data_IF_796505032827
#
_entry.id   IF_796505032827
#
_cell.length_a   1.000
_cell.length_b   1.000
_cell.length_c   1.000
_cell.angle_alpha   90.00
_cell.angle_beta   90.00
_cell.angle_gamma   90.00
#
_symmetry.space_group_name_H-M   'P 1'
#
loop_
_entity.id
_entity.type
_entity.pdbx_description
1 polymer ?
#
# COMPACT_ATOMS: atom_id res chain seq x y z
N UNK A 1 47.67 63.59 -67.92
CA UNK A 1 46.50 64.45 -68.25
C UNK A 1 45.64 64.27 -68.85
N UNK A 2 44.17 64.56 -68.34
CA UNK A 2 43.82 65.35 -67.76
C UNK A 2 44.08 64.29 -65.78
N UNK A 3 42.77 63.76 -65.74
CA UNK A 3 41.41 64.91 -65.20
C UNK A 3 41.07 64.65 -63.86
N UNK A 4 39.94 64.89 -63.24
CA UNK A 4 39.26 65.62 -63.13
C UNK A 4 37.78 65.33 -64.16
N UNK A 5 36.50 65.34 -63.53
CA UNK A 5 35.50 66.32 -62.57
C UNK A 5 34.69 65.67 -61.48
N UNK A 6 34.76 65.83 -60.42
CA UNK A 6 33.34 66.17 -59.56
C UNK A 6 32.27 64.75 -60.12
N UNK A 7 31.59 64.61 -58.60
CA UNK A 7 30.43 65.13 -58.45
C UNK A 7 29.95 64.27 -57.22
N UNK A 8 29.85 65.16 -55.69
CA UNK A 8 29.07 64.13 -54.51
C UNK A 8 27.16 65.04 -54.88
N UNK A 9 26.32 63.91 -54.81
CA UNK A 9 24.76 64.50 -54.44
C UNK A 9 23.79 63.57 -54.20
N UNK A 10 23.44 63.59 -53.25
CA UNK A 10 21.88 62.96 -52.98
C UNK A 10 21.67 61.37 -52.76
N UNK A 11 21.24 61.05 -51.47
CA UNK A 11 20.22 60.79 -50.55
C UNK A 11 19.69 59.34 -51.57
N UNK A 12 19.34 58.20 -50.57
CA UNK A 12 18.32 57.85 -49.71
C UNK A 12 17.92 56.42 -50.85
N UNK A 13 17.65 55.67 -50.14
CA UNK A 13 16.50 54.82 -49.61
C UNK A 13 16.51 53.72 -50.81
N UNK A 14 16.69 52.68 -50.86
CA UNK A 14 15.83 51.37 -51.11
C UNK A 14 16.58 49.92 -49.77
N UNK A 15 16.18 49.63 -48.97
CA UNK A 15 16.65 48.44 -48.19
C UNK A 15 15.41 47.43 -48.56
N UNK A 16 15.99 46.45 -49.71
CA UNK A 16 14.59 45.55 -49.77
C UNK A 16 14.37 44.43 -49.01
N UNK A 17 13.80 44.69 -47.64
CA UNK A 17 13.62 43.33 -46.65
C UNK A 17 12.72 42.54 -47.43
N UNK A 18 12.76 41.40 -47.63
CA UNK A 18 12.21 39.97 -48.05
C UNK A 18 10.97 39.53 -46.86
N UNK A 19 10.50 40.62 -46.64
CA UNK A 19 9.06 39.25 -45.42
C UNK A 19 8.63 38.82 -46.26
N UNK A 20 8.59 37.45 -46.35
CA UNK A 20 7.82 36.55 -46.79
C UNK A 20 6.60 35.95 -45.84
N UNK A 21 5.26 36.23 -46.03
CA UNK A 21 3.81 35.90 -45.45
C UNK A 21 4.31 34.64 -44.67
N UNK A 22 4.83 34.95 -43.32
CA UNK A 22 5.08 33.59 -42.52
C UNK A 22 3.47 33.83 -41.53
N UNK A 23 2.30 32.73 -42.15
CA UNK A 23 1.22 32.45 -41.73
C UNK A 23 1.12 31.60 -40.43
N UNK A 24 1.51 32.66 -39.43
CA UNK A 24 1.03 32.80 -37.98
C UNK A 24 -0.77 32.44 -37.79
N UNK A 25 -0.84 30.98 -38.27
CA UNK A 25 -2.36 31.01 -37.63
C UNK A 25 -2.41 30.61 -36.14
N UNK A 26 -3.65 31.52 -36.01
CA UNK A 26 -3.88 31.75 -34.42
C UNK A 26 -3.98 30.55 -33.58
N UNK A 27 -3.40 30.01 -33.03
CA UNK A 27 -3.35 28.51 -32.11
C UNK A 27 -4.28 28.14 -31.24
N UNK A 28 -5.64 28.30 -32.14
CA UNK A 28 -7.04 28.17 -31.21
C UNK A 28 -6.74 26.72 -30.42
N UNK A 29 -6.95 27.19 -29.15
CA UNK A 29 -7.25 26.10 -28.32
C UNK A 29 -8.94 25.33 -27.83
N UNK A 30 -9.05 24.56 -27.26
CA UNK A 30 -10.23 23.68 -26.30
C UNK A 30 -9.97 23.27 -25.22
N UNK A 31 -10.41 24.42 -24.61
CA UNK A 31 -9.80 24.02 -23.05
C UNK A 31 -11.05 22.97 -22.27
N UNK A 32 -10.29 21.85 -21.65
CA UNK A 32 -11.50 21.15 -21.03
C UNK A 32 -11.37 21.06 -19.68
N UNK A 33 -12.33 21.02 -18.63
CA UNK A 33 -11.59 20.91 -17.63
C UNK A 33 -12.26 19.30 -16.66
N UNK A 34 -11.09 18.36 -16.53
CA UNK A 34 -11.99 17.05 -16.10
C UNK A 34 -11.77 16.95 -14.60
N UNK A 35 -12.86 16.07 -14.25
CA UNK A 35 -12.52 15.74 -12.32
C UNK A 35 -13.02 13.71 -12.11
N UNK A 36 -12.05 13.65 -12.15
CA UNK A 36 -11.57 12.22 -11.52
C UNK A 36 -12.22 11.80 -10.30
N UNK A 37 -12.81 10.86 -9.82
CA UNK A 37 -12.90 10.20 -8.90
C UNK A 37 -12.48 9.06 -8.33
N UNK A 38 -12.91 7.95 -7.38
CA UNK A 38 -12.67 6.95 -7.37
C UNK A 38 -13.35 6.38 -5.90
N UNK A 39 -14.55 5.46 -6.74
CA UNK A 39 -15.42 4.87 -6.14
C UNK A 39 -14.83 3.83 -4.88
N UNK A 40 -14.93 3.61 -3.78
CA UNK A 40 -14.77 2.88 -2.57
C UNK A 40 -12.72 2.88 -2.59
N UNK A 41 -12.22 4.15 -2.93
CA UNK A 41 -10.77 4.49 -2.38
C UNK A 41 -10.39 5.38 -2.33
N UNK A 42 -8.96 5.62 -2.10
CA UNK A 42 -7.93 6.73 -2.07
C UNK A 42 -8.09 7.17 -3.72
N UNK A 43 -7.47 8.48 -3.93
CA UNK A 43 -7.14 9.04 -5.26
C UNK A 43 -5.60 8.65 -5.09
N UNK A 44 -4.70 8.25 -4.50
CA UNK A 44 -3.12 7.91 -4.22
C UNK A 44 -3.00 6.89 -5.64
N UNK A 45 -1.89 7.45 -5.77
CA UNK A 45 -1.29 6.28 -6.96
C UNK A 45 -2.45 6.37 -8.24
N UNK A 46 -3.41 7.08 -8.44
CA UNK A 46 -4.05 7.47 -9.38
C UNK A 46 -3.20 8.23 -10.61
N UNK A 47 -3.74 7.93 -12.01
CA UNK A 47 -2.70 9.07 -12.51
C UNK A 47 -4.17 9.39 -13.81
N UNK A 48 -3.61 10.37 -14.84
CA UNK A 48 -4.80 10.78 -15.72
C UNK A 48 -3.23 11.06 -17.21
N UNK A 49 -2.78 9.91 -17.58
CA UNK A 49 -2.58 9.91 -19.23
C UNK A 49 -2.97 10.51 -20.44
N UNK A 50 -2.24 12.11 -20.91
CA UNK A 50 -2.79 12.13 -22.21
C UNK A 50 -1.78 11.89 -23.51
N UNK A 51 -2.86 11.61 -24.01
CA UNK A 51 -1.88 11.08 -25.73
C UNK A 51 -2.92 12.13 -26.82
N UNK A 52 -1.75 12.60 -27.48
CA UNK A 52 -1.98 13.51 -28.50
C UNK A 52 -1.68 12.51 -29.94
N UNK A 53 -2.47 12.33 -30.72
CA UNK A 53 -2.25 11.22 -32.21
C UNK A 53 -1.75 10.43 -31.94
N UNK A 54 -1.84 9.23 -30.89
CA UNK A 54 -0.97 8.28 -30.45
C UNK A 54 -0.22 8.41 -29.39
N UNK A 55 0.76 9.12 -29.80
CA UNK A 55 1.58 9.97 -28.93
C UNK A 55 1.78 10.58 -27.37
N UNK A 56 2.47 9.56 -26.38
CA UNK A 56 2.07 10.14 -25.20
C UNK A 56 2.80 12.04 -24.75
N UNK A 57 1.91 12.89 -24.84
CA UNK A 57 2.10 13.77 -24.35
C UNK A 57 2.33 14.27 -23.40
N UNK A 58 1.91 13.58 -21.78
CA UNK A 58 1.37 14.43 -20.81
C UNK A 58 1.12 12.69 -19.90
N UNK A 59 1.31 13.43 -18.27
CA UNK A 59 0.98 12.51 -17.10
C UNK A 59 0.67 13.29 -16.17
N UNK A 60 -0.60 13.25 -15.48
CA UNK A 60 -1.32 13.73 -14.45
C UNK A 60 -1.39 13.35 -13.30
N UNK A 61 -0.44 13.83 -12.35
CA UNK A 61 -0.74 12.87 -11.07
C UNK A 61 -1.00 13.91 -10.06
N UNK A 62 -1.45 14.71 -9.80
CA UNK A 62 -1.63 15.50 -9.06
C UNK A 62 -2.88 16.37 -9.20
N UNK A 63 -3.30 16.70 -8.32
CA UNK A 63 -5.16 17.78 -8.38
C UNK A 63 -6.16 17.02 -9.29
N UNK A 64 -6.11 15.87 -9.21
CA UNK A 64 -7.04 15.02 -10.50
C UNK A 64 -8.16 15.18 -10.12
N UNK A 65 -8.82 15.48 -8.92
CA UNK A 65 -10.27 15.85 -8.27
C UNK A 65 -10.66 16.65 -9.20
N UNK A 66 -9.96 18.08 -9.94
CA UNK A 66 -10.49 19.11 -10.09
C UNK A 66 -8.91 19.49 -11.09
N UNK A 67 -8.68 19.32 -12.63
CA UNK A 67 -7.80 19.80 -13.32
C UNK A 67 -8.11 20.54 -14.77
N UNK A 68 -7.61 21.23 -15.20
CA UNK A 68 -7.64 22.14 -16.78
C UNK A 68 -7.00 21.72 -17.79
N UNK A 69 -7.13 21.18 -18.75
CA UNK A 69 -6.13 21.12 -19.88
C UNK A 69 -6.35 22.02 -21.00
N UNK A 70 -5.96 22.64 -21.72
CA UNK A 70 -5.72 23.28 -22.96
C UNK A 70 -5.20 21.95 -24.30
N UNK A 71 -6.44 21.91 -25.28
CA UNK A 71 -5.83 20.62 -26.28
C UNK A 71 -6.05 21.63 -27.58
N UNK A 72 -4.96 21.31 -28.08
CA UNK A 72 -5.00 22.30 -29.54
C UNK A 72 -5.60 21.97 -30.60
N UNK A 73 -6.26 22.66 -31.77
CA UNK A 73 -7.21 22.00 -32.58
C UNK A 73 -6.62 21.78 -33.18
N UNK A 74 -7.57 20.84 -33.93
CA UNK A 74 -7.55 19.97 -35.80
C UNK A 74 -6.14 18.40 -34.72
N UNK A 75 -6.67 18.34 -33.96
CA UNK A 75 -5.72 16.70 -33.10
C UNK A 75 -6.59 16.21 -32.40
N UNK A 76 -5.93 14.38 -32.19
CA UNK A 76 -6.80 13.06 -31.71
C UNK A 76 -6.17 13.24 -30.46
N UNK A 77 -6.95 13.80 -29.20
CA UNK A 77 -6.29 13.59 -27.63
C UNK A 77 -7.15 12.58 -27.28
N UNK A 78 -6.56 11.65 -26.46
CA UNK A 78 -6.99 10.35 -25.59
C UNK A 78 -6.07 10.48 -23.83
N UNK A 79 -7.51 10.34 -23.30
CA UNK A 79 -7.09 10.84 -22.03
C UNK A 79 -7.58 9.51 -20.91
N UNK A 80 -6.65 8.95 -20.66
CA UNK A 80 -6.19 7.49 -19.94
C UNK A 80 -6.66 7.46 -18.78
N UNK A 81 -7.43 7.65 -18.06
CA UNK A 81 -7.55 7.25 -16.33
C UNK A 81 -7.15 6.32 -15.56
N UNK A 82 -5.69 6.08 -15.26
CA UNK A 82 -5.60 4.68 -14.60
C UNK A 82 -5.38 4.91 -13.09
N UNK A 83 -5.74 3.56 -12.30
CA UNK A 83 -5.40 3.59 -10.89
C UNK A 83 -5.13 1.52 -10.52
N UNK A 84 -3.68 0.94 -9.89
CA UNK A 84 -4.04 -0.24 -9.97
C UNK A 84 -4.62 -0.55 -9.29
N UNK A 85 -5.71 -1.99 -9.42
CA UNK A 85 -6.71 -1.94 -8.96
C UNK A 85 -8.21 -1.98 -9.03
N UNK A 86 -8.12 -0.67 -9.79
CA UNK A 86 -9.53 -0.22 -10.61
C UNK A 86 -9.53 0.07 -11.90
N UNK A 87 -10.17 -0.35 -12.72
CA UNK A 87 -11.01 -0.34 -13.95
C UNK A 87 -10.57 0.99 -13.97
N UNK A 88 -9.53 1.20 -15.37
CA UNK A 88 -9.09 1.96 -15.98
C UNK A 88 -10.22 2.88 -17.32
N UNK A 89 -10.06 3.99 -18.00
CA UNK A 89 -11.10 5.00 -17.96
C UNK A 89 -10.89 5.68 -19.59
N UNK A 90 -10.94 5.40 -20.72
CA UNK A 90 -10.76 6.60 -21.56
C UNK A 90 -12.00 7.39 -21.78
N UNK A 91 -11.31 8.93 -22.08
CA UNK A 91 -12.04 9.68 -23.34
C UNK A 91 -11.11 10.33 -24.07
N UNK A 92 -11.97 10.32 -25.14
CA UNK A 92 -11.43 10.87 -26.59
C UNK A 92 -12.05 12.19 -26.84
N UNK A 93 -10.97 13.12 -27.42
CA UNK A 93 -11.39 13.97 -28.00
C UNK A 93 -10.99 14.64 -29.34
N UNK A 94 -11.81 14.80 -30.36
CA UNK A 94 -11.46 15.00 -31.63
C UNK A 94 -11.68 16.58 -31.60
N UNK A 95 -10.46 17.22 -32.06
CA UNK A 95 -10.97 19.00 -31.77
C UNK A 95 -10.31 19.12 -33.41
N UNK A 96 -10.73 18.58 -34.59
CA UNK A 96 -10.60 18.64 -35.88
C UNK A 96 -12.01 19.71 -35.77
N UNK A 97 -12.27 21.49 -36.44
CA UNK A 97 -13.21 22.24 -36.31
C UNK A 97 -13.03 23.01 -38.17
N UNK A 98 -14.11 23.22 -37.99
CA UNK A 98 -14.09 24.06 -39.41
C UNK A 98 -13.25 25.14 -39.15
N UNK A 99 -12.22 26.39 -40.15
CA UNK A 99 -11.87 27.02 -39.79
C UNK A 99 -12.45 28.15 -39.44
N UNK A 100 -13.61 28.46 -39.57
CA UNK A 100 -14.17 29.69 -39.70
C UNK A 100 -15.20 29.53 -38.12
N UNK A 101 -15.33 28.16 -37.45
CA UNK A 101 -15.45 28.23 -36.06
C UNK A 101 -14.47 28.80 -34.66
N UNK A 102 -13.19 28.29 -35.87
CA UNK A 102 -11.85 28.77 -34.80
C UNK A 102 -12.50 30.39 -34.62
N UNK A 103 -12.52 30.72 -35.11
CA UNK A 103 -12.86 33.01 -35.31
C UNK A 103 -13.84 32.80 -34.15
N UNK A 104 -14.74 31.98 -33.58
CA UNK A 104 -15.59 32.37 -32.19
C UNK A 104 -15.40 31.72 -31.07
N UNK A 105 -14.65 31.10 -31.10
CA UNK A 105 -13.99 30.09 -29.74
C UNK A 105 -14.72 29.23 -29.17
N UNK A 106 -14.71 28.40 -28.66
CA UNK A 106 -15.42 27.38 -27.44
C UNK A 106 -15.86 27.64 -26.38
N UNK A 107 -16.16 26.47 -25.91
CA UNK A 107 -16.89 27.03 -24.32
C UNK A 107 -15.82 25.94 -23.76
N UNK A 108 -15.82 26.29 -22.60
CA UNK A 108 -14.67 25.22 -21.85
C UNK A 108 -15.49 24.17 -21.23
N UNK A 109 -15.38 23.01 -21.65
CA UNK A 109 -15.84 21.47 -21.84
C UNK A 109 -15.63 20.88 -19.96
N UNK A 110 -16.64 20.56 -19.21
CA UNK A 110 -16.66 20.08 -17.78
C UNK A 110 -16.81 18.65 -18.06
N UNK A 111 -16.23 17.32 -17.82
CA UNK A 111 -16.29 16.29 -18.05
C UNK A 111 -16.30 15.55 -16.73
N UNK A 112 -16.58 14.75 -16.28
CA UNK A 112 -16.26 13.80 -14.73
C UNK A 112 -16.35 12.05 -15.11
N UNK A 113 -15.25 11.56 -14.60
CA UNK A 113 -14.77 10.16 -14.58
C UNK A 113 -14.72 9.51 -13.15
N UNK A 114 -15.42 8.75 -13.31
CA UNK A 114 -15.51 7.68 -11.83
C UNK A 114 -14.38 6.22 -11.87
N UNK A 115 -13.47 6.07 -11.83
CA UNK A 115 -12.96 4.77 -11.57
C UNK A 115 -13.33 4.09 -10.55
N UNK A 116 -14.12 2.70 -10.60
CA UNK A 116 -14.36 1.10 -10.47
C UNK A 116 -13.66 0.20 -9.78
N UNK A 117 -13.37 -0.11 -8.90
CA UNK A 117 -12.86 -1.07 -8.11
C UNK A 117 -12.97 -2.41 -9.38
N UNK A 118 -11.75 -3.08 -9.55
CA UNK A 118 -11.77 -4.02 -10.90
C UNK A 118 -11.91 -5.25 -9.74
N UNK A 119 -13.07 -5.96 -10.03
CA UNK A 119 -13.41 -7.69 -9.94
C UNK A 119 -13.10 -8.78 -11.02
N UNK A 120 -12.50 -9.85 -10.66
CA UNK A 120 -11.22 -10.70 -11.72
C UNK A 120 -12.92 -11.76 -12.62
N UNK A 121 -14.04 -11.60 -11.59
CA UNK A 121 -15.49 -12.62 -12.26
C UNK A 121 -16.43 -11.24 -13.35
N UNK A 122 -15.40 -10.09 -13.39
CA UNK A 122 -16.43 -8.85 -14.30
C UNK A 122 -15.58 -8.81 -15.60
N UNK A 123 -16.14 -8.96 -16.74
CA UNK A 123 -15.47 -8.24 -18.36
C UNK A 123 -15.23 -6.86 -18.41
N UNK A 124 -14.28 -6.57 -18.14
CA UNK A 124 -13.94 -5.10 -18.43
C UNK A 124 -13.55 -5.07 -19.53
N UNK A 125 -13.62 -5.73 -20.73
CA UNK A 125 -12.89 -5.40 -22.48
C UNK A 125 -13.42 -4.55 -23.00
N UNK A 126 -14.97 -3.75 -22.41
CA UNK A 126 -15.70 -2.52 -23.15
C UNK A 126 -14.39 -1.43 -22.66
N UNK A 127 -14.14 -1.28 -21.38
CA UNK A 127 -13.71 0.22 -21.36
C UNK A 127 -12.00 0.01 -21.78
N UNK A 128 -11.65 -1.10 -22.78
CA UNK A 128 -10.53 -0.77 -23.29
C UNK A 128 -10.46 0.23 -24.30
N UNK A 129 -11.87 0.58 -24.49
CA UNK A 129 -12.27 1.43 -25.87
C UNK A 129 -12.73 2.98 -24.91
N UNK A 130 -12.42 4.15 -25.79
CA UNK A 130 -13.22 5.09 -24.99
C UNK A 130 -14.66 5.30 -24.37
N UNK A 131 -14.83 5.64 -23.33
CA UNK A 131 -16.30 5.47 -22.49
C UNK A 131 -17.13 6.40 -22.42
N UNK A 132 -16.15 7.72 -23.40
CA UNK A 132 -16.87 8.87 -23.82
C UNK A 132 -16.00 9.42 -25.01
N UNK A 133 -16.88 10.27 -26.13
CA UNK A 133 -15.75 10.67 -27.42
C UNK A 133 -16.91 11.96 -27.15
N UNK A 134 -16.06 13.05 -27.20
CA UNK A 134 -16.43 14.41 -27.80
C UNK A 134 -15.56 14.78 -28.99
N UNK A 135 -16.51 15.21 -29.92
CA UNK A 135 -16.11 16.04 -31.44
C UNK A 135 -16.95 17.19 -31.35
N UNK A 136 -16.09 18.25 -32.06
CA UNK A 136 -17.20 19.24 -32.90
C UNK A 136 -19.12 18.88 -33.59
N UNK A 137 -19.47 19.39 -32.97
CA UNK A 137 -21.25 19.33 -33.60
C UNK A 137 -21.21 20.66 -34.05
N UNK A 138 -21.41 20.84 -35.86
CA UNK A 138 -21.48 21.49 -36.59
C UNK A 138 -23.40 22.09 -36.34
N UNK A 139 -24.12 21.15 -35.66
CA UNK A 139 -25.61 21.71 -35.10
C UNK A 139 -25.65 22.69 -34.58
N UNK A 140 -24.75 22.87 -33.41
CA UNK A 140 -24.76 23.67 -32.10
C UNK A 140 -24.08 24.81 -32.16
N UNK A 141 -22.27 24.03 -33.47
CA UNK A 141 -21.12 24.99 -33.52
C UNK A 141 -20.08 24.99 -32.38
N UNK A 142 -20.30 23.78 -31.36
CA UNK A 142 -19.35 23.87 -30.50
C UNK A 142 -18.92 22.64 -30.27
N UNK A 143 -18.34 22.02 -29.37
CA UNK A 143 -18.32 20.74 -28.99
C UNK A 143 -19.24 19.77 -27.79
N UNK A 144 -19.74 18.99 -28.28
CA UNK A 144 -20.71 17.81 -27.40
C UNK A 144 -19.91 16.16 -27.42
N UNK A 145 -20.28 15.70 -26.80
CA UNK A 145 -20.50 14.05 -26.65
C UNK A 145 -20.99 13.57 -28.12
N UNK A 146 -19.89 12.66 -28.95
CA UNK A 146 -20.97 11.88 -29.58
C UNK A 146 -21.97 10.97 -29.11
N UNK A 147 -22.96 11.39 -29.75
CA UNK A 147 -24.61 10.89 -29.07
C UNK A 147 -24.60 9.39 -29.68
N UNK A 148 -24.38 9.10 -30.74
CA UNK A 148 -24.53 7.68 -31.68
C UNK A 148 -23.43 6.51 -31.08
N UNK A 149 -22.06 7.46 -30.93
CA UNK A 149 -21.21 6.27 -30.23
C UNK A 149 -21.36 6.24 -28.85
N UNK A 150 -22.14 7.08 -27.96
CA UNK A 150 -22.13 7.29 -26.56
C UNK A 150 -23.64 6.03 -26.66
N UNK A 151 -24.56 5.87 -27.31
CA UNK A 151 -25.59 4.77 -27.69
C UNK A 151 -25.09 3.61 -28.01
N UNK A 152 -24.20 3.48 -28.91
CA UNK A 152 -23.64 2.25 -28.95
C UNK A 152 -22.66 1.36 -28.08
N UNK A 153 -22.42 2.27 -26.92
CA UNK A 153 -21.36 1.78 -25.73
C UNK A 153 -22.52 1.64 -24.77
N UNK A 154 -23.74 2.21 -24.47
CA UNK A 154 -24.42 2.03 -23.33
C UNK A 154 -25.04 0.93 -22.63
N UNK A 155 -25.18 0.22 -23.35
CA UNK A 155 -25.73 -1.04 -22.58
C UNK A 155 -24.65 -2.18 -22.40
N UNK A 156 -23.48 -1.98 -22.52
CA UNK A 156 -22.48 -2.56 -22.56
C UNK A 156 -21.56 -2.19 -20.85
N UNK A 157 -22.02 -1.08 -21.31
CA UNK A 157 -21.36 -0.06 -20.08
C UNK A 157 -22.06 -0.51 -19.13
N UNK A 158 -23.97 -0.19 -19.15
CA UNK A 158 -24.81 0.04 -17.82
C UNK A 158 -24.22 -1.57 -17.63
N UNK A 159 -24.41 -2.75 -18.14
CA UNK A 159 -24.17 -4.04 -17.40
C UNK A 159 -23.06 -4.23 -17.09
N UNK A 160 -21.94 -3.95 -17.10
CA UNK A 160 -20.89 -4.24 -16.26
C UNK A 160 -20.65 -3.72 -15.07
N UNK A 161 -21.37 -1.80 -15.05
CA UNK A 161 -21.26 -0.85 -13.95
C UNK A 161 -22.50 -1.84 -13.03
N UNK A 162 -23.69 -2.44 -13.29
CA UNK A 162 -24.64 -2.76 -12.70
C UNK A 162 -23.62 -4.09 -11.90
N UNK A 163 -23.06 -5.12 -12.87
CA UNK A 163 -21.95 -6.45 -11.90
C UNK A 163 -21.17 -5.68 -11.31
N UNK A 164 -21.06 -4.78 -11.19
CA UNK A 164 -19.44 -3.89 -10.73
C UNK A 164 -20.09 -3.76 -8.80
N UNK A 165 -21.62 -2.61 -9.30
CA UNK A 165 -22.11 -2.85 -7.69
C UNK A 165 -22.51 -3.72 -7.35
N UNK A 166 -23.05 -4.71 -8.16
CA UNK A 166 -23.75 -5.85 -6.93
C UNK A 166 -22.28 -6.36 -6.25
N UNK A 167 -21.08 -6.80 -6.84
CA UNK A 167 -19.93 -7.41 -6.24
C UNK A 167 -19.74 -6.49 -5.22
N UNK A 168 -19.59 -5.31 -5.46
CA UNK A 168 -19.56 -4.24 -4.38
C UNK A 168 -20.50 -3.94 -3.42
N UNK A 169 -21.60 -4.70 -3.39
CA UNK A 169 -22.76 -4.42 -2.56
C UNK A 169 -22.30 -6.64 -1.66
N UNK A 170 -22.26 -6.88 -2.00
CA UNK A 170 -21.79 -8.60 -1.84
C UNK A 170 -20.14 -8.64 -0.89
N UNK A 171 -19.13 -7.86 -1.35
CA UNK A 171 -18.21 -7.44 -0.30
C UNK A 171 -18.55 -6.58 0.73
N UNK A 172 -19.50 -5.57 0.73
CA UNK A 172 -19.71 -4.66 1.89
C UNK A 172 -20.49 -5.65 2.89
N UNK A 173 -21.86 -6.60 2.25
CA UNK A 173 -22.43 -7.17 3.52
C UNK A 173 -21.37 -8.13 4.10
N UNK A 174 -20.85 -8.87 3.44
CA UNK A 174 -19.48 -9.88 3.41
C UNK A 174 -18.91 -9.58 4.79
N UNK A 175 -18.32 -8.33 4.13
CA UNK A 175 -17.51 -7.88 5.54
C UNK A 175 -17.88 -7.15 6.38
N UNK A 176 -19.10 -6.30 6.25
CA UNK A 176 -19.95 -5.87 7.73
C UNK A 176 -20.60 -7.39 8.44
N UNK A 177 -20.97 -8.47 7.84
CA UNK A 177 -21.17 -9.48 8.35
C UNK A 177 -19.78 -10.15 9.60
N UNK A 178 -18.50 -9.74 8.71
CA UNK A 178 -17.55 -10.42 9.66
C UNK A 178 -17.18 -9.42 10.70
N UNK A 179 -17.21 -8.23 10.41
CA UNK A 179 -17.04 -7.39 11.78
C UNK A 179 -18.01 -7.22 12.62
N UNK A 180 -19.38 -7.80 12.48
CA UNK A 180 -20.42 -8.22 13.38
C UNK A 180 -19.81 -9.44 14.21
N UNK A 181 -19.65 -10.34 12.95
CA UNK A 181 -19.19 -11.69 13.75
C UNK A 181 -17.36 -11.48 14.16
N UNK A 182 -16.50 -10.76 14.48
CA UNK A 182 -15.88 -10.11 14.87
C UNK A 182 -16.11 -9.52 16.85
N UNK A 183 -16.69 -8.88 16.20
CA UNK A 183 -17.27 -8.29 17.64
C UNK A 183 -17.84 -8.90 18.75
N UNK A 184 -18.60 -9.71 18.30
CA UNK A 184 -19.50 -10.48 18.80
C UNK A 184 -18.44 -11.54 19.65
N UNK A 185 -17.43 -11.95 18.79
CA UNK A 185 -16.76 -13.11 19.08
C UNK A 185 -16.07 -12.39 20.26
N UNK A 186 -15.41 -11.26 20.30
CA UNK A 186 -14.76 -10.31 21.23
C UNK A 186 -15.69 -9.96 22.28
N UNK A 187 -17.24 -9.84 22.21
CA UNK A 187 -17.98 -9.86 23.43
C UNK A 187 -18.12 -11.07 24.17
N UNK A 188 -17.85 -12.39 23.26
CA UNK A 188 -18.35 -13.72 24.10
C UNK A 188 -17.07 -14.00 24.67
N UNK A 189 -15.77 -13.85 24.17
CA UNK A 189 -14.65 -13.61 24.97
C UNK A 189 -14.19 -12.99 25.98
N UNK A 190 -14.54 -11.95 26.40
CA UNK A 190 -14.60 -10.79 27.28
C UNK A 190 -15.81 -11.04 28.41
N UNK A 191 -16.97 -12.08 28.03
CA UNK A 191 -17.82 -12.34 28.91
C UNK A 191 -17.33 -13.43 29.55
N UNK A 192 -16.45 -14.52 28.89
CA UNK A 192 -16.19 -15.42 29.58
C UNK A 192 -14.79 -15.75 30.08
N UNK A 193 -14.47 -14.26 29.71
CA UNK A 193 -13.22 -13.96 30.56
C UNK A 193 -13.19 -13.39 32.05
N UNK A 194 -14.60 -12.58 31.89
CA UNK A 194 -14.77 -11.96 33.27
C UNK A 194 -15.65 -12.99 34.05
N UNK A 195 -16.58 -14.08 33.08
CA UNK A 195 -16.99 -15.07 34.05
C UNK A 195 -15.63 -16.04 34.89
N UNK A 196 -15.50 -16.60 34.06
CA UNK A 196 -13.82 -17.31 35.00
C UNK A 196 -13.24 -16.80 35.80
N UNK A 197 -13.20 -15.32 35.39
CA UNK A 197 -12.55 -14.44 37.05
C UNK A 197 -13.49 -14.37 38.09
N UNK A 198 -14.77 -14.52 37.93
CA UNK A 198 -15.76 -14.40 38.94
C UNK A 198 -15.66 -16.14 39.57
N UNK A 199 -15.58 -16.96 38.76
CA UNK A 199 -15.77 -18.59 39.05
C UNK A 199 -14.10 -18.69 39.97
N UNK A 200 -13.00 -18.00 39.33
CA UNK A 200 -11.66 -17.90 40.19
C UNK A 200 -11.69 -17.32 41.89
N UNK A 201 -12.30 -16.09 41.53
CA UNK A 201 -12.50 -15.24 42.94
C UNK A 201 -13.51 -16.09 43.76
N UNK A 202 -14.27 -16.42 43.52
CA UNK A 202 -14.97 -17.17 44.34
C UNK A 202 -14.43 -18.69 45.04
N UNK A 203 -14.05 -19.30 43.77
CA UNK A 203 -13.34 -20.43 44.45
C UNK A 203 -11.96 -20.27 45.53
N UNK A 204 -11.44 -19.57 45.27
CA UNK A 204 -10.47 -18.56 45.95
C UNK A 204 -11.07 -18.04 47.10
N UNK A 205 -12.14 -17.66 47.70
CA UNK A 205 -12.48 -17.69 48.59
C UNK A 205 -13.63 -18.45 49.52
N UNK A 206 -13.84 -19.61 48.79
CA UNK A 206 -14.08 -20.58 48.88
C UNK A 206 -12.88 -21.34 49.72
N UNK A 207 -11.99 -22.10 49.17
CA UNK A 207 -10.78 -22.12 49.28
C UNK A 207 -10.64 -21.63 50.94
N UNK A 208 -9.90 -20.47 50.74
CA UNK A 208 -9.55 -19.32 52.04
C UNK A 208 -10.77 -19.69 53.37
N UNK A 209 -11.85 -19.87 53.31
CA UNK A 209 -13.06 -19.86 54.18
C UNK A 209 -12.90 -21.86 54.70
N UNK A 210 -12.30 -22.36 53.25
CA UNK A 210 -12.36 -23.93 54.55
C UNK A 210 -10.76 -24.10 54.92
N UNK A 211 -10.32 -23.44 54.36
CA UNK A 211 -8.76 -23.90 55.30
C UNK A 211 -9.04 -22.60 56.59
N UNK A 212 -9.82 -21.75 56.65
CA UNK A 212 -10.01 -20.84 57.96
C UNK A 212 -10.59 -21.93 58.66
N UNK A 213 -11.73 -22.61 58.53
CA UNK A 213 -12.30 -23.33 59.42
C UNK A 213 -11.59 -24.58 59.70
N UNK A 214 -10.93 -25.09 59.07
CA UNK A 214 -9.93 -26.36 59.15
C UNK A 214 -8.71 -26.14 60.44
N UNK A 215 -8.00 -24.93 59.92
CA UNK A 215 -7.24 -24.47 60.69
C UNK A 215 -8.27 -23.96 62.36
N UNK A 216 -8.84 -23.73 62.41
CA UNK A 216 -10.07 -23.23 63.43
C UNK A 216 -10.25 -24.35 64.67
N UNK A 217 -10.60 -25.67 63.72
CA UNK A 217 -10.86 -27.16 64.01
C UNK A 217 -9.47 -27.57 64.60
N UNK A 218 -8.74 -27.40 63.96
CA UNK A 218 -7.41 -28.05 64.26
C UNK A 218 -6.93 -27.27 65.68
N UNK A 219 -7.25 -25.95 65.85
CA UNK A 219 -6.66 -25.22 66.70
C UNK A 219 -7.17 -25.54 68.58
N UNK A 220 -8.94 -25.68 67.87
CA UNK A 220 -9.42 -26.06 68.66
C UNK A 220 -9.63 -27.40 69.69
N UNK A 221 -8.92 -28.64 69.06
CA UNK A 221 -8.22 -29.67 68.65
C UNK A 221 -7.30 -29.95 70.07
N UNK A 222 -6.48 -29.32 69.60
CA UNK A 222 -5.23 -29.08 70.22
C UNK A 222 -5.13 -28.17 71.61
N UNK A 223 -6.21 -27.29 71.62
CA UNK A 223 -6.88 -26.56 72.93
C UNK A 223 -7.76 -27.71 73.93
N UNK A 224 -8.49 -28.69 73.00
CA UNK A 224 -8.98 -29.75 74.03
C UNK A 224 -7.52 -30.90 74.90
N UNK A 225 -7.09 -30.99 73.85
CA UNK A 225 -6.24 -32.23 74.22
C UNK A 225 -5.30 -31.49 75.28
N UNK A 226 -4.55 -30.11 75.14
CA UNK A 226 -4.06 -29.12 75.97
C UNK A 226 -4.49 -29.60 77.44
N UNK A 227 -6.05 -29.51 77.97
CA UNK A 227 -6.65 -29.12 78.79
C UNK A 227 -6.59 -30.46 78.91
N UNK A 228 -6.80 -31.98 78.37
CA UNK A 228 -6.67 -33.13 78.72
C UNK A 228 -5.25 -33.54 79.46
N UNK A 229 -4.51 -32.77 79.06
CA UNK A 229 -3.16 -33.44 79.20
C UNK A 229 -2.10 -32.23 80.48
N UNK A 230 -3.01 -30.86 80.47
CA UNK A 230 -2.61 -30.72 81.67
C UNK A 230 -3.83 -31.22 83.09
N UNK A 231 -4.83 -31.66 82.84
CA UNK A 231 -5.58 -32.30 83.83
C UNK A 231 -4.46 -33.77 84.50
N UNK A 232 -4.05 -34.22 83.54
CA UNK A 232 -3.35 -35.77 83.67
C UNK A 232 -2.02 -34.90 84.14
N UNK A 233 -1.44 -34.22 83.85
CA UNK A 233 -0.35 -33.64 84.67
C UNK A 233 -0.70 -33.39 85.53
N UNK A 234 -1.97 -32.63 86.32
CA UNK A 234 -1.87 -32.31 87.49
C UNK A 234 -2.80 -33.56 88.63
N UNK A 235 -3.14 -34.78 87.78
CA UNK A 235 -3.18 -35.68 88.82
C UNK A 235 -2.12 -36.63 89.09
N UNK A 236 -0.82 -36.55 87.94
CA UNK A 236 0.25 -37.17 88.24
C UNK A 236 0.96 -36.38 89.05
N UNK A 237 1.00 -35.01 89.12
CA UNK A 237 1.82 -34.49 90.00
C UNK A 237 1.05 -34.34 92.06
N UNK A 238 -0.34 -34.87 91.77
CA UNK A 238 -0.83 -34.82 92.62
C UNK A 238 -0.15 -36.41 93.63
N UNK A 239 -0.48 -37.24 92.67
CA UNK A 239 0.15 -38.50 92.75
C UNK A 239 1.61 -38.77 93.65
N UNK A 240 2.15 -38.26 92.79
CA UNK A 240 4.03 -37.92 93.30
C UNK A 240 4.18 -36.95 94.32
N UNK A 241 3.25 -36.05 94.49
CA UNK A 241 3.53 -35.85 96.36
C UNK A 241 2.91 -35.92 97.35
N UNK A 242 1.94 -37.02 96.72
CA UNK A 242 0.94 -38.01 97.79
C UNK A 242 2.27 -39.12 98.39
N UNK A 243 2.70 -39.91 97.48
CA UNK A 243 4.04 -40.48 97.46
C UNK A 243 5.42 -39.92 97.92
N UNK A 244 5.57 -39.01 97.43
CA UNK A 244 6.78 -38.17 98.10
C UNK A 244 6.58 -37.73 99.62
N UNK A 245 5.27 -37.44 100.27
CA UNK A 245 5.24 -37.14 101.34
C UNK A 245 4.77 -38.35 102.32
N UNK A 246 4.36 -39.60 101.48
CA UNK A 246 4.78 -40.54 102.25
C UNK A 246 6.30 -40.96 102.41
N UNK A 247 6.89 -40.97 101.57
CA UNK A 247 8.59 -41.46 102.02
C UNK A 247 9.00 -40.53 102.67
N UNK A 248 9.00 -38.57 102.85
CA UNK A 248 9.26 -38.30 103.92
C UNK A 248 8.27 -38.21 105.02
N UNK A 249 7.42 -38.70 105.10
CA UNK A 249 6.84 -39.02 106.21
C UNK A 249 7.82 -40.38 106.86
N UNK A 250 8.00 -41.30 106.39
CA UNK A 250 8.54 -42.46 106.69
C UNK A 250 10.21 -42.14 106.75
N UNK A 251 10.96 -41.13 106.17
CA UNK A 251 12.34 -40.93 106.22
C UNK A 251 12.51 -39.93 107.37
N UNK A 252 11.24 -38.50 108.22
CA UNK A 252 11.02 -38.27 108.94
C UNK A 252 10.85 -38.87 109.78
N UNK A 253 10.01 -40.72 110.50
CA UNK A 253 10.04 -41.38 111.43
C UNK A 253 11.87 -41.87 111.54
N UNK A 254 12.42 -41.78 110.34
CA UNK A 254 13.57 -42.41 110.82
C UNK A 254 14.76 -41.28 111.15
N UNK A 255 14.68 -40.57 110.62
CA UNK A 255 15.30 -39.06 111.36
C UNK A 255 14.87 -38.85 112.43
N UNK A 256 13.87 -39.10 113.04
CA UNK A 256 13.59 -39.03 114.51
C UNK A 256 14.15 -40.27 114.97
N UNK A 257 14.43 -41.09 114.38
CA UNK A 257 15.31 -42.27 115.51
C UNK A 257 16.76 -42.00 115.36
N UNK A 258 17.35 -40.68 114.54
CA UNK A 258 18.70 -40.44 114.14
C UNK A 258 19.27 -38.96 115.18
N UNK A 259 18.06 -38.22 115.15
CA UNK A 259 17.52 -37.05 115.54
C UNK A 259 17.53 -36.45 116.75
N UNK A 260 17.65 -37.92 117.47
CA UNK A 260 17.94 -38.25 118.98
C UNK A 260 19.29 -37.68 119.42
N UNK A 261 20.39 -37.61 118.60
CA UNK A 261 21.76 -37.40 118.87
C UNK A 261 22.28 -36.35 117.50
N UNK A 262 22.61 -35.40 118.57
CA UNK A 262 23.97 -34.41 117.83
C UNK A 262 22.64 -32.86 117.53
N UNK A 263 22.89 -31.59 117.93
CA UNK A 263 22.34 -30.46 117.18
C UNK A 263 22.96 -29.31 117.71
N UNK A 264 22.32 -28.38 117.29
CA UNK A 264 23.43 -26.57 116.97
C UNK A 264 24.52 -27.06 115.91
N UNK A 265 25.04 -25.47 115.06
CA UNK A 265 23.90 -24.32 114.94
C UNK A 265 25.42 -23.52 114.41
N UNK A 266 24.82 -22.10 113.41
CA UNK A 266 23.76 -21.91 112.66
C UNK A 266 24.07 -19.99 111.82
N UNK A 267 23.41 -19.64 111.18
CA UNK A 267 22.93 -18.58 110.23
C UNK A 267 24.45 -18.20 109.31
N UNK A 268 24.04 -16.99 108.35
CA UNK A 268 23.11 -16.18 107.82
C UNK A 268 24.29 -15.35 106.20
N UNK A 269 23.41 -15.22 105.71
CA UNK A 269 23.23 -14.37 104.03
C UNK A 269 24.35 -13.63 104.10
N UNK A 270 24.16 -12.17 103.21
CA UNK A 270 24.09 -12.14 101.25
C UNK A 270 24.44 -11.60 100.20
N UNK A 271 24.47 -11.40 98.96
CA UNK A 271 23.55 -10.99 97.85
C UNK A 271 23.87 -9.37 98.15
N UNK A 272 24.48 -8.72 96.75
CA UNK A 272 24.31 -8.69 95.65
C UNK A 272 25.85 -8.04 94.89
N UNK A 273 26.11 -7.52 93.94
CA UNK A 273 24.72 -7.06 92.67
C UNK A 273 25.94 -7.03 91.52
N UNK A 274 25.44 -6.16 89.89
CA UNK A 274 25.94 -5.86 89.25
C UNK A 274 25.78 -4.43 88.52
N UNK A 275 26.39 -3.81 87.22
CA UNK A 275 26.08 -3.73 86.05
C UNK A 275 27.38 -2.81 84.61
N UNK A 276 26.79 -2.68 83.82
CA UNK A 276 27.38 -2.03 82.44
C UNK A 276 27.30 -0.23 82.63
N UNK A 277 27.46 0.30 81.34
CA UNK A 277 27.63 0.10 80.08
C UNK A 277 28.46 1.38 79.30
N UNK A 278 28.70 1.52 77.48
CA UNK A 278 27.91 2.10 76.57
C UNK A 278 29.16 3.03 76.15
N UNK A 279 29.35 3.49 74.49
CA UNK A 279 29.79 4.07 73.56
C UNK A 279 31.31 4.31 73.12
N UNK A 280 31.51 5.00 72.17
CA UNK A 280 31.00 5.57 70.85
C UNK A 280 31.47 6.48 70.05
N UNK A 281 32.09 6.28 68.61
CA UNK A 281 32.47 7.45 67.45
C UNK A 281 34.04 7.66 68.12
N UNK A 282 34.72 8.76 66.79
CA UNK A 282 34.46 9.15 65.28
C UNK A 282 35.72 9.33 64.63
N UNK A 283 36.75 9.95 64.28
CA UNK A 283 36.84 10.65 62.62
C UNK A 283 38.74 10.11 61.78
N UNK A 284 39.04 11.09 61.22
CA UNK A 284 38.48 11.93 59.68
C UNK A 284 38.37 11.14 58.33
N UNK A 285 39.54 12.50 57.68
CA UNK A 285 39.60 12.73 56.26
C UNK A 285 40.64 13.74 55.59
N UNK A 286 40.66 14.27 54.87
CA UNK A 286 40.15 14.37 53.15
C UNK A 286 41.24 14.17 51.87
N UNK A 287 41.25 15.23 51.16
CA UNK A 287 41.77 15.55 49.74
C UNK A 287 42.78 15.43 49.08
N UNK A 288 43.30 15.72 47.66
CA UNK A 288 42.76 16.95 46.95
C UNK A 288 42.92 16.51 45.33
N UNK A 289 43.33 17.44 44.76
CA UNK A 289 43.56 17.11 43.01
C UNK A 289 44.12 18.24 42.33
N UNK A 290 44.19 17.56 40.64
CA UNK A 290 44.75 18.85 39.87
C UNK A 290 43.98 18.80 38.21
N UNK A 291 44.68 19.76 37.24
CA UNK A 291 43.15 19.96 36.09
C UNK A 291 43.71 20.64 34.67
N UNK A 292 43.04 20.50 33.93
CA UNK A 292 42.76 21.59 33.09
C UNK A 292 43.73 21.10 31.33
N UNK A 293 42.73 21.32 29.97
CA UNK A 293 43.93 22.20 29.18
C UNK A 293 43.60 21.21 27.78
N UNK A 294 43.93 21.54 26.02
CA UNK A 294 44.24 22.66 25.74
C UNK A 294 43.36 22.15 24.17
N UNK A 295 42.54 23.37 23.45
CA UNK A 295 42.71 24.04 22.00
C UNK A 295 42.39 23.00 20.16
N UNK A 296 41.70 23.90 19.49
CA UNK A 296 41.59 24.56 18.20
C UNK A 296 42.27 23.69 17.25
N UNK A 297 41.67 23.70 15.76
CA UNK A 297 41.33 25.05 15.13
C UNK A 297 40.28 25.06 14.00
N UNK A 298 40.33 26.13 13.13
CA UNK A 298 39.89 26.16 11.67
C UNK A 298 40.17 27.64 11.07
N UNK A 299 39.81 27.93 9.71
CA UNK A 299 39.35 26.93 8.61
C UNK A 299 39.95 28.05 7.15
N UNK A 300 39.80 27.38 6.13
CA UNK A 300 40.05 27.86 4.83
C UNK A 300 39.47 28.30 3.63
N UNK A 301 39.10 29.36 2.81
CA UNK A 301 38.79 29.51 1.54
C UNK A 301 39.61 29.62 0.44
N UNK A 302 39.29 29.70 -0.92
CA UNK A 302 39.73 30.13 -2.11
C UNK A 302 38.98 29.94 -3.07
N UNK A 303 39.44 31.14 -3.98
CA UNK A 303 38.56 31.88 -5.18
C UNK A 303 39.23 32.65 -5.88
N UNK A 304 39.14 32.29 -7.17
CA UNK A 304 39.87 33.16 -8.60
C UNK A 304 39.85 32.44 -9.51
N UNK A 305 40.02 33.18 -11.20
CA UNK A 305 39.96 34.57 -11.44
C UNK A 305 40.60 35.26 -12.64
N UNK A 306 39.72 35.57 -13.68
CA UNK A 306 40.63 36.32 -14.79
C UNK A 306 41.40 35.50 -15.53
N UNK A 307 41.07 35.77 -16.91
CA UNK A 307 41.75 36.67 -18.01
C UNK A 307 42.16 36.16 -19.60
N UNK A 308 41.52 36.42 -20.32
CA UNK A 308 41.86 37.20 -21.75
C UNK A 308 42.66 35.70 -22.67
N UNK A 309 41.90 36.79 -24.40
CA UNK A 309 42.63 36.64 -25.69
C UNK A 309 42.61 35.32 -26.37
N UNK A 310 42.67 35.66 -27.69
CA UNK A 310 42.54 34.85 -28.68
C UNK A 310 43.83 34.98 -29.79
N UNK A 311 44.54 33.71 -30.62
CA UNK A 311 44.88 33.52 -31.24
C UNK A 311 44.20 33.00 -32.66
N UNK A 312 44.32 33.53 -33.67
CA UNK A 312 43.75 33.14 -35.21
C UNK A 312 44.50 32.34 -35.95
N UNK A 313 43.61 30.82 -36.47
CA UNK A 313 44.34 30.04 -37.22
C UNK A 313 43.32 30.27 -38.60
N UNK A 314 44.69 30.32 -39.33
CA UNK A 314 44.08 30.89 -41.19
C UNK A 314 44.52 28.96 -41.32
N UNK A 315 43.33 28.26 -41.93
CA UNK A 315 43.89 27.42 -42.79
C UNK A 315 42.91 26.89 -44.63
N UNK A 316 43.67 26.65 -45.21
CA UNK A 316 43.53 27.01 -46.35
C UNK A 316 42.59 26.60 -47.32
N UNK A 317 41.78 26.99 -48.37
CA UNK A 317 40.75 26.35 -48.86
C UNK A 317 41.12 25.39 -49.97
N UNK A 318 41.12 23.60 -49.67
CA UNK A 318 41.27 23.14 -50.99
C UNK A 318 40.69 23.24 -51.75
N UNK A 319 41.32 22.88 -53.49
CA UNK A 319 41.12 23.31 -54.59
C UNK A 319 40.87 22.03 -55.43
N UNK A 320 39.90 21.32 -54.70
CA UNK A 320 38.73 20.53 -55.04
C UNK A 320 37.34 20.51 -54.73
N UNK A 321 36.55 20.63 -56.11
CA UNK A 321 35.32 20.45 -56.04
C UNK A 321 34.38 19.37 -55.69
N UNK A 322 33.88 19.09 -54.62
CA UNK A 322 33.48 18.00 -54.58
C UNK A 322 31.98 17.23 -55.52
N UNK A 323 32.37 15.99 -55.95
CA UNK A 323 31.68 15.35 -56.93
C UNK A 323 29.69 15.58 -56.62
N UNK A 324 29.24 15.93 -57.28
CA UNK A 324 27.79 16.21 -57.09
C UNK A 324 27.00 14.43 -57.54
N UNK A 325 26.67 13.87 -57.25
CA UNK A 325 26.12 13.02 -56.65
C UNK A 325 24.55 13.37 -57.49
N UNK A 326 24.19 12.93 -58.81
CA UNK A 326 23.25 13.32 -59.60
C UNK A 326 21.86 12.03 -58.67
N UNK A 327 21.28 12.22 -58.01
CA UNK A 327 20.15 11.37 -57.33
C UNK A 327 19.19 11.77 -58.09
N UNK A 328 19.17 10.83 -59.16
CA UNK A 328 17.89 10.49 -60.26
C UNK A 328 16.98 9.95 -59.11
N UNK A 329 16.13 9.65 -58.32
CA UNK A 329 15.49 9.16 -57.19
C UNK A 329 14.26 8.51 -58.47
N UNK A 330 14.35 7.45 -58.95
CA UNK A 330 13.36 6.22 -59.93
C UNK A 330 12.87 5.64 -58.65
N UNK A 331 11.44 6.33 -57.45
CA UNK A 331 10.89 5.87 -57.11
C UNK A 331 9.94 4.55 -57.89
N UNK A 332 11.09 3.50 -57.64
CA UNK A 332 10.38 2.19 -57.67
C UNK A 332 9.02 2.22 -57.40
N UNK A 333 7.54 2.00 -58.26
CA UNK A 333 6.43 1.63 -57.63
C UNK A 333 6.71 0.68 -56.90
N UNK A 334 5.72 0.79 -55.52
CA UNK A 334 5.39 0.05 -54.12
C UNK A 334 4.69 -1.59 -54.61
N UNK A 335 5.28 -2.34 -54.19
CA UNK A 335 4.93 -3.59 -54.45
C UNK A 335 3.69 -3.92 -53.56
N UNK A 336 2.25 -4.30 -54.27
CA UNK A 336 1.16 -3.89 -53.81
C UNK A 336 1.18 -5.58 -52.97
N UNK A 337 2.06 -5.91 -51.96
CA UNK A 337 1.74 -7.31 -51.10
C UNK A 337 0.13 -7.05 -50.73
N UNK A 338 -0.73 -8.12 -51.09
CA UNK A 338 -1.61 -8.67 -50.47
C UNK A 338 -1.92 -9.21 -49.26
N UNK A 339 -2.02 -8.61 -47.92
CA UNK A 339 -2.19 -9.33 -46.90
C UNK A 339 -3.49 -10.03 -47.19
N UNK A 340 -3.30 -11.32 -46.40
CA UNK A 340 -4.19 -12.20 -46.36
C UNK A 340 -5.38 -12.15 -45.16
N UNK A 341 -6.64 -11.87 -45.61
CA UNK A 341 -7.08 -11.70 -44.65
C UNK A 341 -7.57 -12.65 -43.78
N UNK A 342 -7.30 -12.85 -42.70
CA UNK A 342 -7.54 -14.15 -41.41
C UNK A 342 -8.50 -13.41 -40.72
N UNK A 343 -9.49 -14.78 -40.87
CA UNK A 343 -10.60 -14.37 -40.00
C UNK A 343 -10.23 -15.01 -38.83
N UNK A 344 -10.33 -14.32 -37.39
CA UNK A 344 -10.55 -14.85 -36.21
C UNK A 344 -11.52 -15.22 -35.11
N UNK A 345 -11.79 -16.41 -34.55
CA UNK A 345 -12.58 -16.63 -33.66
C UNK A 345 -12.04 -17.35 -32.29
N UNK A 346 -12.69 -16.77 -31.07
CA UNK A 346 -11.86 -17.19 -29.63
C UNK A 346 -13.63 -17.84 -29.12
N UNK A 347 -13.16 -18.94 -28.79
CA UNK A 347 -14.24 -19.58 -27.84
C UNK A 347 -13.99 -19.67 -26.77
N UNK A 348 -14.54 -19.78 -25.75
CA UNK A 348 -13.96 -19.94 -24.00
C UNK A 348 -14.87 -21.07 -23.32
N UNK A 349 -13.99 -22.52 -23.20
CA UNK A 349 -14.62 -23.49 -22.65
C UNK A 349 -14.42 -23.20 -21.12
N UNK A 350 -15.58 -23.37 -20.27
CA UNK A 350 -15.21 -22.81 -18.56
C UNK A 350 -15.98 -24.48 -18.17
N UNK A 351 -14.95 -25.40 -17.91
CA UNK A 351 -15.23 -26.20 -17.09
C UNK A 351 -14.74 -26.88 -15.55
N UNK A 352 -15.87 -27.15 -14.61
CA UNK A 352 -15.43 -27.46 -13.42
C UNK A 352 -13.69 -27.61 -12.70
N UNK A 353 -13.49 -28.23 -13.73
CA UNK A 353 -11.29 -28.35 -13.25
C UNK A 353 -10.83 -27.36 -14.19
N UNK A 354 -10.93 -27.10 -15.26
CA UNK A 354 -9.82 -26.40 -16.30
C UNK A 354 -10.96 -25.40 -16.83
N UNK A 355 -10.33 -24.67 -17.71
CA UNK A 355 -10.52 -22.85 -18.61
C UNK A 355 -10.15 -23.67 -19.86
N UNK A 356 -10.36 -23.85 -20.95
CA UNK A 356 -9.94 -23.59 -22.17
C UNK A 356 -10.58 -22.77 -23.35
N UNK A 357 -9.62 -21.95 -23.19
CA UNK A 357 -9.52 -20.89 -24.60
C UNK A 357 -9.08 -21.72 -25.95
N UNK A 358 -10.30 -21.51 -27.05
CA UNK A 358 -9.78 -22.03 -28.18
C UNK A 358 -9.78 -21.32 -29.28
N UNK A 359 -8.93 -20.57 -30.05
CA UNK A 359 -8.43 -19.57 -30.90
C UNK A 359 -8.87 -20.49 -32.18
N UNK A 360 -9.39 -20.20 -33.12
CA UNK A 360 -9.52 -20.54 -34.85
C UNK A 360 -9.09 -18.99 -35.59
N UNK A 361 -7.83 -19.41 -36.26
CA UNK A 361 -7.72 -18.58 -37.27
C UNK A 361 -8.43 -19.33 -38.43
N UNK A 362 -8.92 -18.26 -39.59
CA UNK A 362 -9.17 -19.29 -40.54
C UNK A 362 -8.43 -18.13 -41.91
N UNK A 363 -7.50 -18.84 -42.80
CA UNK A 363 -6.53 -18.00 -43.78
C UNK A 363 -6.29 -18.92 -44.73
N UNK A 364 -6.73 -17.78 -45.88
CA UNK A 364 -7.06 -18.86 -47.25
C UNK A 364 -8.13 -20.44 -47.48
N UNK A 365 -8.43 -20.55 -46.51
CA UNK A 365 -9.46 -21.70 -46.56
C UNK A 365 -9.03 -22.86 -45.71
N UNK A 366 -7.63 -22.33 -45.17
CA UNK A 366 -7.19 -23.37 -43.79
C UNK A 366 -7.73 -23.09 -42.34
N UNK A 367 -7.94 -23.56 -41.70
CA UNK A 367 -8.76 -23.55 -40.41
C UNK A 367 -7.34 -23.95 -39.87
N UNK A 368 -6.64 -23.09 -38.48
CA UNK A 368 -5.98 -23.84 -37.63
C UNK A 368 -6.10 -23.30 -36.36
N UNK A 369 -6.75 -24.00 -35.41
CA UNK A 369 -6.86 -24.25 -34.38
C UNK A 369 -6.09 -24.55 -33.06
N UNK A 370 -6.03 -23.32 -32.19
CA UNK A 370 -5.15 -23.35 -30.86
C UNK A 370 -6.06 -23.71 -29.91
N UNK A 371 -5.40 -24.01 -28.89
CA UNK A 371 -6.03 -24.38 -27.23
C UNK A 371 -5.24 -24.30 -26.28
N UNK A 372 -5.46 -23.29 -25.35
CA UNK A 372 -4.34 -22.77 -23.82
C UNK A 372 -5.78 -24.09 -23.15
N UNK A 373 -4.99 -24.58 -22.36
CA UNK A 373 -6.16 -25.07 -21.28
C UNK A 373 -5.11 -25.14 -19.97
N UNK A 374 -5.97 -24.03 -18.99
CA UNK A 374 -5.64 -23.41 -17.64
C UNK A 374 -6.50 -24.85 -17.09
N UNK A 375 -5.33 -25.04 -16.18
CA UNK A 375 -6.16 -26.51 -14.70
C UNK A 375 -5.75 -25.35 -13.91
N UNK A 376 -7.31 -25.75 -12.82
CA UNK A 376 -7.31 -25.14 -11.44
C UNK A 376 -5.99 -25.68 -10.52
N UNK A 377 -5.72 -26.85 -10.49
CA UNK A 377 -4.10 -26.74 -10.11
C UNK A 377 -2.73 -26.19 -10.29
N UNK A 378 -2.66 -25.14 -11.41
CA UNK A 378 -1.60 -24.71 -12.01
C UNK A 378 -1.45 -24.96 -13.16
N UNK A 379 -1.39 -25.96 -13.49
CA UNK A 379 -0.97 -26.64 -15.16
C UNK A 379 -1.24 -25.63 -16.33
N UNK A 380 -0.43 -24.70 -17.01
CA UNK A 380 -1.11 -24.78 -18.24
C UNK A 380 -0.90 -25.39 -19.60
N UNK A 381 -1.54 -25.86 -20.59
CA UNK A 381 -1.10 -26.83 -21.61
C UNK A 381 -1.28 -25.72 -22.86
N UNK A 382 -0.63 -26.15 -24.37
CA UNK A 382 -1.06 -25.22 -25.38
C UNK A 382 -0.80 -26.21 -26.48
N UNK A 383 -2.06 -26.28 -27.29
CA UNK A 383 -1.90 -27.34 -28.54
C UNK A 383 -2.57 -26.53 -29.76
N UNK A 384 -1.83 -27.06 -30.65
CA UNK A 384 -2.38 -26.37 -32.39
C UNK A 384 -2.82 -27.91 -33.35
N UNK A 385 -3.70 -27.52 -33.72
CA UNK A 385 -4.57 -28.73 -34.61
C UNK A 385 -4.43 -29.86 -33.50
N UNK A 386 -4.60 -29.90 -32.18
CA UNK A 386 -4.53 -30.83 -31.42
C UNK A 386 -3.47 -31.59 -30.69
N UNK A 387 -2.21 -31.28 -31.61
CA UNK A 387 -0.69 -31.62 -30.72
C UNK A 387 -0.34 -30.68 -29.99
N UNK A 388 0.59 -31.15 -29.29
CA UNK A 388 0.83 -30.02 -28.38
C UNK A 388 1.42 -29.39 -28.45
N UNK A 389 1.79 -28.14 -28.59
CA UNK A 389 3.04 -27.11 -28.76
C UNK A 389 3.26 -26.25 -27.45
N UNK A 390 4.34 -25.56 -27.79
CA UNK A 390 4.94 -24.45 -26.96
C UNK A 390 3.97 -23.07 -26.98
N UNK A 391 4.43 -22.47 -25.74
CA UNK A 391 3.93 -21.80 -25.08
C UNK A 391 4.13 -20.24 -26.34
N UNK A 392 5.22 -20.00 -26.70
CA UNK A 392 5.54 -19.26 -27.36
C UNK A 392 5.18 -18.99 -29.00
N UNK A 393 4.74 -20.52 -29.33
CA UNK A 393 4.49 -21.11 -30.67
C UNK A 393 2.72 -20.38 -30.73
N UNK A 394 1.57 -20.45 -28.81
CA UNK A 394 0.73 -20.03 -29.24
C UNK A 394 0.43 -18.51 -28.83
N UNK A 395 1.74 -18.08 -28.51
CA UNK A 395 1.95 -16.64 -28.24
C UNK A 395 1.77 -15.57 -29.45
N UNK A 396 3.42 -16.76 -30.37
CA UNK A 396 3.72 -15.42 -31.55
C UNK A 396 2.27 -16.23 -33.06
N UNK A 397 1.58 -17.32 -32.87
CA UNK A 397 0.80 -17.83 -33.75
C UNK A 397 -0.88 -17.39 -33.55
N UNK A 398 -1.21 -17.13 -32.16
CA UNK A 398 -2.48 -17.38 -31.73
C UNK A 398 -2.89 -15.82 -31.24
N UNK A 399 -1.82 -15.24 -30.82
CA UNK A 399 -2.33 -13.99 -30.01
C UNK A 399 -1.45 -12.51 -30.97
N UNK A 400 -0.73 -13.02 -32.28
CA UNK A 400 0.24 -12.16 -32.56
C UNK A 400 -1.16 -10.86 -33.00
N UNK A 401 -0.90 -9.31 -33.00
CA UNK A 401 -1.54 -8.45 -33.88
C UNK A 401 -1.80 -8.47 -35.18
N UNK A 402 -2.75 -8.63 -35.48
CA UNK A 402 -3.53 -8.25 -37.05
C UNK A 402 -2.67 -6.87 -37.22
N UNK A 403 -1.88 -6.56 -37.98
CA UNK A 403 -1.71 -4.79 -38.82
C UNK A 403 -2.73 -5.26 -39.86
N UNK A 404 -3.32 -4.31 -40.16
CA UNK A 404 -4.03 -4.18 -41.22
C UNK A 404 -6.11 -4.75 -41.14
N UNK A 405 -6.87 -4.36 -40.14
CA UNK A 405 -8.10 -4.15 -40.73
C UNK A 405 -9.11 -4.86 -41.02
N UNK A 406 -9.17 -6.13 -40.57
CA UNK A 406 -10.02 -6.96 -40.65
C UNK A 406 -11.13 -6.69 -39.54
N UNK A 407 -12.86 -6.24 -40.07
CA UNK A 407 -13.44 -5.90 -38.98
C UNK A 407 -14.44 -7.47 -39.27
N UNK A 408 -15.07 -7.90 -38.32
CA UNK A 408 -15.67 -9.03 -37.83
C UNK A 408 -17.12 -8.97 -38.91
N UNK A 409 -16.62 -9.73 -40.04
CA UNK A 409 -18.47 -9.60 -40.88
C UNK A 409 -19.44 -11.11 -40.70
N UNK A 410 -20.37 -10.70 -39.15
CA UNK A 410 -20.93 -11.46 -38.58
C UNK A 410 -21.80 -12.35 -39.69
N UNK A 411 -22.31 -13.56 -39.75
CA UNK A 411 -22.98 -14.39 -40.63
C UNK A 411 -24.42 -14.03 -40.19
N UNK A 412 -25.49 -13.57 -40.42
CA UNK A 412 -27.03 -13.27 -40.45
C UNK A 412 -27.52 -14.95 -41.52
N UNK A 413 -28.07 -15.11 -40.15
CA UNK A 413 -28.72 -16.19 -41.12
C UNK A 413 -30.04 -15.82 -40.86
#
# INVERSE_FOLDING_TARGET
>A
MPSLLRSGFRNALLMAILVGPMFGFAQGKFTVNGRMKVEGGSMEGARAVVYKDGVKERTITTSLAKFTLDLGLNSNYVISFERDGFVSKKISFNTSVPADAVANGFTPFDFAVSLFKQYDDVNIVVFNQPVGVIRYEPSVGDFDYDTDYTKSIQSQLNEVVEQVEKKKKEEQERDASKLKQEAEAIKAKQRAEEEARKQATAQQAAEAKAKAEADRQTAAQQAAQAKVDAENQRKAQAEAKAEEARQVAARREEEKRKAAEAAAASAVKPVPPAPEPKKERTPPAPPPVPVRNSLASKPNEGQDGRRTSVPVMVEEASRMAKAVAVEQNEERPAEIVEEPIVNRTEDLLVESGKVTTVVKLESEGVTTEYRRVYHKWGGTFFFKNGATCTQQVYENEALAPQLAGASPRGKLD
#
